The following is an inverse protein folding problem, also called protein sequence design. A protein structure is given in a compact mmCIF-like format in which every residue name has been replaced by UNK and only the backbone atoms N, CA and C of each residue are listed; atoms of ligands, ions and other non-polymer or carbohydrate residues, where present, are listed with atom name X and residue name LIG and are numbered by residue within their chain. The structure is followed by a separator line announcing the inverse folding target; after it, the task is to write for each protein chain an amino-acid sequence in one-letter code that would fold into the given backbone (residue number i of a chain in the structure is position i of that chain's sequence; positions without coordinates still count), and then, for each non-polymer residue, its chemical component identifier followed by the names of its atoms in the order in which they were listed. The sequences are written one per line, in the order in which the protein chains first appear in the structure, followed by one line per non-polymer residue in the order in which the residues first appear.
data_IF_316891163677
#
_entry.id   IF_316891163677
#
_cell.length_a   1.000
_cell.length_b   1.000
_cell.length_c   1.000
_cell.angle_alpha   90.00
_cell.angle_beta   90.00
_cell.angle_gamma   90.00
#
_symmetry.space_group_name_H-M   'P 1'
#
loop_
_entity.id
_entity.type
_entity.pdbx_description
1 polymer ?
#
# COMPACT_ATOMS: atom_id res chain seq x y z
N UNK A 1 11.44 -5.27 -11.53
CA UNK A 1 9.43 -5.46 -11.05
C UNK A 1 9.76 -5.97 -9.50
N UNK A 2 9.10 -5.40 -8.68
CA UNK A 2 9.30 -5.10 -7.41
C UNK A 2 8.51 -6.31 -7.08
N UNK A 3 9.42 -6.74 -5.82
CA UNK A 3 9.48 -8.30 -5.25
C UNK A 3 8.56 -8.84 -4.46
N UNK A 4 7.19 -7.54 -4.19
CA UNK A 4 6.19 -7.54 -3.33
C UNK A 4 4.99 -8.52 -3.34
N UNK A 5 5.01 -8.86 -4.92
CA UNK A 5 3.63 -9.55 -4.99
C UNK A 5 3.36 -11.11 -5.34
N UNK A 6 4.25 -11.58 -4.26
CA UNK A 6 4.53 -13.19 -4.52
C UNK A 6 3.06 -13.39 -3.38
N UNK A 7 2.07 -14.19 -3.50
CA UNK A 7 0.99 -15.12 -2.54
C UNK A 7 2.08 -15.84 -2.06
N UNK A 8 1.54 -15.79 -0.35
CA UNK A 8 2.33 -16.85 0.63
C UNK A 8 2.69 -18.33 0.04
N UNK A 9 1.72 -18.74 -1.46
CA UNK A 9 2.01 -20.27 -1.78
C UNK A 9 3.16 -19.98 -2.93
N UNK A 10 3.38 -19.10 -3.18
CA UNK A 10 4.47 -18.94 -4.42
C UNK A 10 5.53 -19.02 -3.98
N UNK A 11 6.65 -19.70 -4.51
CA UNK A 11 8.10 -19.42 -4.22
C UNK A 11 9.01 -18.11 -4.96
N UNK A 12 9.85 -17.98 -4.60
CA UNK A 12 10.35 -16.95 -5.63
C UNK A 12 11.75 -17.94 -5.57
N UNK A 13 12.09 -18.37 -7.13
CA UNK A 13 13.13 -18.98 -7.83
C UNK A 13 14.12 -17.97 -8.07
N UNK A 14 15.99 -18.56 -7.68
CA UNK A 14 16.97 -17.59 -8.47
C UNK A 14 17.59 -18.76 -9.29
N UNK A 15 17.23 -18.50 -10.51
CA UNK A 15 18.35 -19.64 -11.31
C UNK A 15 19.77 -19.49 -12.02
N UNK A 16 20.51 -19.39 -11.79
CA UNK A 16 22.00 -19.04 -12.35
C UNK A 16 22.15 -20.02 -13.62
N UNK A 17 22.16 -19.47 -14.88
CA UNK A 17 22.64 -20.40 -16.04
C UNK A 17 24.43 -20.14 -16.20
N UNK A 18 24.82 -20.96 -16.51
CA UNK A 18 26.20 -21.17 -17.38
C UNK A 18 26.41 -22.14 -18.26
N UNK A 19 27.34 -21.97 -19.22
CA UNK A 19 27.65 -22.35 -20.47
C UNK A 19 29.06 -23.18 -20.23
N UNK A 20 29.40 -23.97 -20.55
CA UNK A 20 30.47 -24.84 -20.85
C UNK A 20 31.38 -24.66 -19.34
N UNK A 21 32.74 -25.27 -19.37
CA UNK A 21 33.65 -25.92 -18.16
C UNK A 21 34.07 -24.71 -17.40
N UNK A 22 33.16 -23.50 -17.08
CA UNK A 22 33.82 -22.88 -15.95
C UNK A 22 33.16 -23.26 -14.73
N UNK A 23 33.74 -23.41 -13.44
CA UNK A 23 33.29 -23.59 -12.20
C UNK A 23 32.67 -22.05 -11.65
N UNK A 24 31.66 -22.06 -11.67
CA UNK A 24 30.62 -21.39 -10.75
C UNK A 24 30.65 -22.15 -9.33
N UNK A 25 31.13 -20.47 -8.67
CA UNK A 25 30.85 -20.46 -7.24
C UNK A 25 29.92 -19.25 -7.05
N UNK A 26 28.75 -19.90 -6.17
CA UNK A 26 27.89 -18.43 -5.50
C UNK A 26 28.24 -18.28 -4.13
N UNK A 27 28.73 -17.62 -3.38
CA UNK A 27 29.35 -17.59 -1.96
C UNK A 27 28.07 -17.00 -1.51
N UNK A 28 27.93 -15.81 -2.10
CA UNK A 28 26.64 -14.96 -1.08
C UNK A 28 25.31 -14.80 -2.11
N UNK A 29 24.38 -14.99 -2.07
CA UNK A 29 22.82 -14.32 -1.94
C UNK A 29 22.54 -13.53 -1.28
N UNK A 30 22.32 -12.01 -1.12
CA UNK A 30 22.13 -11.58 -0.03
C UNK A 30 20.92 -10.59 -0.64
N UNK A 31 19.64 -11.27 0.24
CA UNK A 31 18.31 -10.61 -0.26
C UNK A 31 18.27 -9.55 0.83
N UNK A 32 18.49 -8.42 0.64
CA UNK A 32 18.56 -6.90 0.94
C UNK A 32 17.39 -6.63 0.91
N UNK A 33 16.04 -6.24 1.87
CA UNK A 33 15.11 -5.35 1.58
C UNK A 33 15.70 -4.07 1.19
N UNK A 34 15.06 -3.46 0.09
CA UNK A 34 15.90 -2.01 0.19
C UNK A 34 15.12 -1.57 0.93
N UNK A 35 15.83 -0.54 1.70
CA UNK A 35 15.14 0.26 2.48
C UNK A 35 14.98 1.87 1.93
N UNK A 36 14.93 1.84 0.68
CA UNK A 36 14.73 2.54 -0.14
C UNK A 36 14.07 2.77 -1.26
N UNK A 37 13.21 1.79 -1.01
CA UNK A 37 11.65 1.58 -2.05
C UNK A 37 10.56 2.19 -1.20
N UNK A 38 10.72 3.93 -1.33
CA UNK A 38 9.11 3.61 -1.25
C UNK A 38 8.02 3.67 -2.00
N UNK A 39 7.42 2.86 -2.14
CA UNK A 39 5.98 2.51 -3.03
C UNK A 39 5.22 3.81 -2.44
N UNK A 40 5.72 4.71 -3.90
CA UNK A 40 4.55 6.08 -3.81
C UNK A 40 3.52 5.91 -5.10
N UNK A 41 2.07 6.08 -5.02
CA UNK A 41 0.85 6.04 -6.34
C UNK A 41 0.37 7.30 -6.12
N UNK A 42 0.24 7.85 -6.87
CA UNK A 42 -0.68 9.20 -6.90
C UNK A 42 -1.53 8.74 -8.26
N UNK A 43 -3.18 9.75 -7.67
CA UNK A 43 -4.03 9.75 -8.74
C UNK A 43 -4.62 11.51 -8.38
N UNK A 44 -4.66 11.33 -10.08
CA UNK A 44 -5.21 12.76 -9.75
C UNK A 44 -6.95 12.66 -9.86
N UNK A 45 -7.61 13.73 -9.42
CA UNK A 45 -9.23 13.61 -9.09
C UNK A 45 -10.02 13.62 -10.67
N UNK A 46 -9.92 13.80 -11.89
CA UNK A 46 -9.86 13.73 -13.30
C UNK A 46 -9.43 12.02 -13.48
N UNK A 47 -8.74 11.03 -12.85
CA UNK A 47 -8.99 9.98 -13.14
C UNK A 47 -10.37 9.17 -13.22
N UNK A 48 -10.73 8.51 -14.53
CA UNK A 48 -11.75 7.83 -14.59
C UNK A 48 -12.02 6.62 -13.28
N UNK A 49 -10.64 6.43 -12.98
CA UNK A 49 -11.39 5.29 -11.29
C UNK A 49 -11.07 6.32 -10.35
N UNK A 50 -11.39 7.77 -9.74
CA UNK A 50 -11.62 8.37 -9.37
C UNK A 50 -13.60 8.72 -9.50
N UNK A 51 -14.01 8.27 -8.65
CA UNK A 51 -15.48 8.96 -8.94
C UNK A 51 -15.55 9.97 -7.83
N UNK A 52 -16.80 10.80 -8.02
CA UNK A 52 -17.57 11.59 -7.51
C UNK A 52 -18.64 11.57 -7.40
N UNK A 53 -19.64 11.89 -6.22
CA UNK A 53 -21.33 12.43 -6.02
C UNK A 53 -21.60 13.63 -5.81
N UNK A 54 -20.98 14.25 -5.42
CA UNK A 54 -21.23 16.12 -5.34
C UNK A 54 -19.97 16.63 -5.71
N UNK A 55 -20.03 17.86 -5.71
CA UNK A 55 -18.66 18.97 -6.22
C UNK A 55 -18.77 18.69 -7.46
N UNK A 56 -17.41 19.53 -8.09
CA UNK A 56 -16.66 19.76 -9.44
C UNK A 56 -15.46 19.43 -9.74
N UNK A 57 -15.07 19.39 -10.70
CA UNK A 57 -13.88 19.83 -11.23
C UNK A 57 -13.31 21.30 -11.33
N UNK A 58 -12.51 21.64 -10.63
CA UNK A 58 -12.16 22.98 -10.19
C UNK A 58 -10.49 22.52 -10.63
N UNK A 59 -9.54 23.31 -12.09
CA UNK A 59 -8.53 23.20 -12.06
C UNK A 59 -7.92 21.48 -11.82
N UNK A 60 -6.70 21.44 -11.19
CA UNK A 60 -6.39 20.42 -11.14
C UNK A 60 -6.40 19.54 -9.44
N UNK A 61 -8.06 19.71 -9.49
CA UNK A 61 -8.57 19.50 -8.26
C UNK A 61 -9.91 19.43 -7.98
N UNK A 62 -10.54 18.80 -7.81
CA UNK A 62 -12.19 18.28 -6.79
C UNK A 62 -12.51 19.41 -5.99
N UNK A 63 -13.10 19.89 -5.92
CA UNK A 63 -14.41 20.81 -5.09
C UNK A 63 -15.62 21.04 -4.72
N UNK A 64 -16.17 21.28 -3.95
CA UNK A 64 -17.29 21.60 -3.78
C UNK A 64 -17.94 22.48 -2.67
N UNK A 65 -19.06 23.35 -3.03
CA UNK A 65 -19.38 24.69 -2.20
C UNK A 65 -20.83 24.58 -1.60
N UNK A 66 -21.07 24.99 -0.26
CA UNK A 66 -22.25 24.83 0.35
C UNK A 66 -23.57 26.19 -0.22
N UNK A 67 -22.99 26.63 -1.27
CA UNK A 67 -24.02 27.44 -1.69
C UNK A 67 -24.77 26.35 -3.28
N UNK A 68 -24.02 25.51 -3.89
CA UNK A 68 -24.07 24.93 -5.06
C UNK A 68 -24.36 23.47 -5.06
N UNK A 69 -23.94 22.76 -4.05
CA UNK A 69 -23.78 21.21 -3.99
C UNK A 69 -23.69 21.24 -2.85
N UNK A 70 -25.00 19.63 -2.74
CA UNK A 70 -25.11 18.64 -1.37
C UNK A 70 -24.04 18.32 -0.80
N UNK A 71 -24.10 17.66 0.61
CA UNK A 71 -23.45 16.58 1.21
C UNK A 71 -23.37 15.45 0.61
N UNK A 72 -22.04 14.68 0.46
CA UNK A 72 -21.60 13.46 -0.24
C UNK A 72 -20.26 13.28 -0.46
N UNK A 73 -20.08 12.42 -1.10
CA UNK A 73 -18.46 11.48 -1.44
C UNK A 73 -17.91 13.01 -2.02
N UNK A 74 -16.95 13.79 -2.04
CA UNK A 74 -16.39 14.23 -3.11
C UNK A 74 -15.37 13.41 -3.55
N UNK A 75 -14.84 12.48 -3.27
CA UNK A 75 -13.92 11.60 -3.97
C UNK A 75 -14.23 9.69 -3.32
N UNK A 76 -14.23 8.79 -4.15
CA UNK A 76 -14.23 7.35 -4.16
C UNK A 76 -13.87 7.18 -4.46
N UNK A 77 -13.24 5.75 -4.80
CA UNK A 77 -11.64 5.06 -5.33
C UNK A 77 -10.80 4.95 -5.02
N UNK A 78 -9.48 4.47 -5.73
CA UNK A 78 -9.87 3.78 -7.11
C UNK A 78 -10.02 2.29 -7.48
N UNK A 79 -10.20 1.57 -6.37
CA UNK A 79 -10.82 0.19 -6.33
C UNK A 79 -9.39 -0.73 -6.66
N UNK A 80 -7.91 -0.35 -5.77
CA UNK A 80 -6.81 -1.00 -6.19
C UNK A 80 -6.88 -2.31 -5.99
N UNK A 81 -6.13 -3.60 -6.44
CA UNK A 81 -6.30 -4.75 -5.88
C UNK A 81 -4.23 -5.10 -5.61
N UNK A 82 -3.81 -4.54 -6.09
CA UNK A 82 -2.28 -4.67 -5.83
C UNK A 82 -1.46 -4.13 -4.92
N UNK A 83 -2.05 -4.08 -4.08
CA UNK A 83 -1.49 -3.23 -2.76
C UNK A 83 -1.64 -4.39 -1.95
N UNK A 84 0.75 -4.77 -1.59
CA UNK A 84 0.83 -5.93 -0.75
C UNK A 84 0.66 -5.63 0.77
N UNK A 85 0.42 -6.70 1.64
CA UNK A 85 0.00 -6.75 2.69
C UNK A 85 1.48 -6.16 3.63
N UNK A 86 0.92 -5.01 4.31
CA UNK A 86 1.60 -4.30 4.91
C UNK A 86 0.95 -3.20 5.90
N UNK A 87 2.01 -2.18 5.97
CA UNK A 87 1.44 -0.83 6.77
C UNK A 87 1.23 0.28 5.79
N UNK A 88 0.36 1.18 5.92
CA UNK A 88 0.24 1.75 4.44
C UNK A 88 -0.21 3.13 5.09
N UNK A 89 0.32 4.73 4.27
CA UNK A 89 -0.05 5.48 4.54
C UNK A 89 -1.35 6.26 3.61
N UNK A 90 -2.26 6.79 3.50
CA UNK A 90 -2.75 7.46 2.25
C UNK A 90 -3.27 9.02 2.83
N UNK A 91 -2.56 10.02 1.72
CA UNK A 91 -2.34 11.44 1.70
C UNK A 91 -3.61 12.05 0.97
N UNK A 92 -4.28 12.74 1.88
CA UNK A 92 -5.62 13.98 1.49
C UNK A 92 -5.32 15.78 0.92
N UNK A 93 -4.75 16.03 0.23
CA UNK A 93 -4.30 17.55 0.39
C UNK A 93 -5.77 18.03 0.03
N UNK A 94 -5.99 18.53 1.21
CA UNK A 94 -7.49 19.74 1.45
C UNK A 94 -7.41 21.15 1.73
N UNK A 95 -8.38 21.71 1.14
CA UNK A 95 -8.33 23.06 1.35
C UNK A 95 -9.77 23.59 1.84
N UNK A 96 -9.58 24.74 2.27
CA UNK A 96 -11.18 24.90 2.70
C UNK A 96 -11.19 26.63 2.86
N UNK A 97 -11.88 27.55 2.67
CA UNK A 97 -12.30 28.62 2.55
C UNK A 97 -12.44 29.36 3.99
N UNK A 98 -12.78 28.89 4.97
CA UNK A 98 -13.10 29.53 6.26
C UNK A 98 -12.42 28.72 7.62
N UNK A 99 -11.55 28.80 8.42
CA UNK A 99 -11.04 28.34 9.45
C UNK A 99 -11.50 28.11 10.70
N UNK A 100 -11.95 29.50 11.33
CA UNK A 100 -12.06 30.43 12.48
C UNK A 100 -13.24 31.05 12.82
N UNK A 101 -14.40 30.76 12.01
CA UNK A 101 -15.87 30.86 12.66
C UNK A 101 -16.13 29.61 13.32
N UNK A 102 -16.13 28.52 13.37
CA UNK A 102 -16.78 27.52 14.15
C UNK A 102 -15.70 25.97 13.54
N UNK A 103 -16.07 24.83 14.59
CA UNK A 103 -15.19 23.83 14.36
C UNK A 103 -16.09 22.85 14.10
N UNK A 104 -16.71 23.30 12.83
CA UNK A 104 -17.86 22.21 12.11
C UNK A 104 -17.05 21.04 11.47
N UNK A 105 -17.44 20.02 11.66
CA UNK A 105 -16.95 18.84 10.44
C UNK A 105 -17.15 19.51 9.06
N UNK A 106 -15.93 18.76 8.18
CA UNK A 106 -15.80 19.37 7.19
C UNK A 106 -15.83 18.12 6.15
N UNK A 107 -14.90 17.31 6.73
CA UNK A 107 -14.78 15.94 5.45
C UNK A 107 -14.40 14.57 6.91
N UNK A 108 -15.25 13.55 6.44
CA UNK A 108 -14.67 12.33 6.28
C UNK A 108 -13.90 10.98 5.70
N UNK A 109 -12.46 11.18 6.44
CA UNK A 109 -11.48 10.52 5.26
C UNK A 109 -11.51 8.93 5.76
N UNK A 110 -11.80 8.12 4.25
CA UNK A 110 -11.50 6.69 5.11
C UNK A 110 -10.60 5.81 4.15
N UNK A 111 -10.02 4.61 4.79
CA UNK A 111 -9.43 3.42 3.79
C UNK A 111 -11.08 2.55 4.05
N UNK A 112 -11.30 2.26 2.86
CA UNK A 112 -12.27 0.90 3.09
C UNK A 112 -11.86 0.01 2.08
N UNK A 113 -12.06 -1.29 2.57
CA UNK A 113 -12.10 -3.08 1.99
C UNK A 113 -13.19 -3.07 1.19
N UNK A 114 -13.22 -2.87 -0.33
CA UNK A 114 -14.19 -3.28 -0.77
C UNK A 114 -15.14 -4.44 -0.95
N UNK A 115 -14.21 -5.64 -0.56
CA UNK A 115 -14.67 -6.90 -0.66
C UNK A 115 -15.23 -7.52 0.77
N UNK A 116 -15.09 -7.06 1.63
CA UNK A 116 -15.47 -7.09 3.40
C UNK A 116 -16.32 -6.45 3.60
N UNK A 117 -16.42 -4.77 2.90
CA UNK A 117 -17.39 -4.06 3.05
C UNK A 117 -17.04 -3.09 4.83
N UNK A 118 -15.69 -3.77 4.85
CA UNK A 118 -15.32 -2.99 6.24
C UNK A 118 -14.31 -1.57 5.94
N UNK A 119 -14.38 -0.27 6.94
CA UNK A 119 -13.69 0.40 7.18
C UNK A 119 -12.29 0.02 8.30
N UNK A 120 -10.95 0.08 7.32
CA UNK A 120 -10.13 -0.19 7.95
C UNK A 120 -9.36 0.65 8.50
N UNK A 121 -9.75 2.11 8.37
CA UNK A 121 -8.84 3.13 8.98
C UNK A 121 -9.88 4.37 8.42
N UNK A 122 -10.27 5.45 9.53
CA UNK A 122 -11.42 6.49 9.56
C UNK A 122 -10.80 7.44 9.89
N UNK A 123 -10.71 8.94 9.74
CA UNK A 123 -10.57 10.16 10.26
C UNK A 123 -12.10 11.53 9.99
N UNK A 124 -12.25 11.98 10.92
CA UNK A 124 -13.10 13.12 10.91
C UNK A 124 -12.38 14.47 10.81
N UNK A 125 -12.28 15.31 9.90
CA UNK A 125 -11.85 16.41 9.74
C UNK A 125 -12.79 17.21 10.25
N UNK A 126 -11.62 18.95 10.76
CA UNK A 126 -12.90 20.09 11.56
C UNK A 126 -12.27 21.23 10.93
N UNK A 127 -12.75 22.35 10.82
CA UNK A 127 -12.38 23.22 10.29
C UNK A 127 -11.16 23.94 11.13
N UNK A 128 -11.53 23.97 12.65
CA UNK A 128 -10.27 24.58 13.07
C UNK A 128 -8.72 23.63 13.14
N UNK A 129 -9.13 22.47 12.15
CA UNK A 129 -7.63 21.50 12.16
C UNK A 129 -6.95 22.29 10.52
N UNK A 130 -7.22 23.19 9.37
CA UNK A 130 -6.69 23.74 8.89
C UNK A 130 -6.46 25.00 9.43
N UNK A 131 -5.08 25.44 8.82
CA UNK A 131 -3.99 26.52 9.13
C UNK A 131 -4.42 27.50 8.77
N UNK A 132 -4.78 27.83 7.53
CA UNK A 132 -5.35 29.16 6.83
C UNK A 132 -6.39 29.09 5.94
N UNK A 133 -7.39 29.67 6.01
CA UNK A 133 -8.04 29.62 4.82
C UNK A 133 -7.30 29.29 3.45
N UNK A 134 -7.65 28.80 1.72
CA UNK A 134 -7.35 29.00 0.84
C UNK A 134 -6.24 28.16 1.02
N UNK A 135 -5.51 27.64 1.60
CA UNK A 135 -4.28 26.86 1.74
C UNK A 135 -4.09 25.55 2.15
N UNK A 136 -3.75 24.34 1.11
CA UNK A 136 -3.75 23.28 1.22
C UNK A 136 -2.55 22.57 2.63
N UNK A 137 -3.78 21.93 3.25
CA UNK A 137 -3.38 20.79 4.60
C UNK A 137 -2.82 19.44 4.19
N UNK A 138 -2.27 18.46 4.47
CA UNK A 138 -2.38 17.14 4.13
C UNK A 138 -2.68 16.84 5.42
N UNK A 139 -3.64 15.57 5.25
CA UNK A 139 -4.45 15.05 6.12
C UNK A 139 -3.81 13.19 5.73
N UNK A 140 -3.22 12.88 6.82
CA UNK A 140 -2.77 11.69 6.29
C UNK A 140 -3.05 10.53 7.38
N UNK A 141 -3.86 9.47 7.03
CA UNK A 141 -4.64 7.96 7.43
C UNK A 141 -3.47 7.43 7.25
N UNK A 142 -3.20 6.43 8.25
CA UNK A 142 -2.57 4.93 9.02
C UNK A 142 -3.67 3.92 8.29
N UNK A 143 -3.00 2.92 7.47
CA UNK A 143 -3.98 1.69 7.83
C UNK A 143 -3.15 0.49 7.63
N UNK A 144 -3.68 -0.43 7.87
CA UNK A 144 -2.63 -2.10 7.68
C UNK A 144 -3.60 -2.94 6.72
N UNK A 145 -2.91 -4.13 5.59
CA UNK A 145 -3.50 -4.49 4.61
C UNK A 145 -3.25 -5.65 4.72
N UNK A 146 -4.17 -6.56 4.75
CA UNK A 146 -4.08 -8.07 4.78
C UNK A 146 -4.27 -9.19 4.27
N UNK A 147 -5.05 -8.32 3.17
CA UNK A 147 -5.20 -9.38 1.86
C UNK A 147 -4.83 -8.65 0.61
N UNK A 148 -3.72 -9.03 -0.35
CA UNK A 148 -3.38 -8.22 -1.08
C UNK A 148 -4.38 -8.11 -2.45
N UNK A 149 -5.02 -9.38 -2.70
CA UNK A 149 -6.27 -9.37 -3.62
C UNK A 149 -7.41 -8.65 -3.17
N UNK A 150 -7.65 -7.89 -2.56
CA UNK A 150 -8.60 -7.26 -1.84
C UNK A 150 -8.79 -5.82 -3.05
N UNK A 151 -9.91 -5.14 -3.54
CA UNK A 151 -9.48 -3.65 -3.78
C UNK A 151 -9.82 -2.78 -2.65
N UNK A 152 -8.91 -2.29 -2.32
CA UNK A 152 -8.81 -0.69 -1.19
C UNK A 152 -9.63 0.73 -2.37
N UNK A 153 -10.37 1.22 -1.36
CA UNK A 153 -10.96 2.49 -1.52
C UNK A 153 -10.67 3.10 -1.08
N UNK A 154 -10.38 4.84 -1.45
CA UNK A 154 -9.75 5.85 -0.23
C UNK A 154 -11.18 6.71 -0.69
N UNK A 155 -11.64 7.00 0.46
CA UNK A 155 -12.87 7.69 0.51
C UNK A 155 -13.08 9.40 1.01
N UNK A 156 -13.41 10.34 0.20
CA UNK A 156 -13.63 11.32 1.05
C UNK A 156 -15.23 11.47 1.19
N UNK A 157 -15.70 12.16 2.03
CA UNK A 157 -17.24 13.03 2.35
C UNK A 157 -17.12 13.83 3.26
N UNK A 158 -17.55 14.55 2.24
CA UNK A 158 -17.85 16.11 2.69
C UNK A 158 -19.45 16.35 3.38
N UNK A 159 -18.86 17.04 4.55
CA UNK A 159 -19.85 17.18 5.01
C UNK A 159 -21.19 18.55 5.19
N UNK A 160 -20.58 19.50 3.73
CA UNK A 160 -21.77 20.70 3.59
C UNK A 160 -21.69 22.20 4.24
N UNK A 161 -20.52 21.84 5.30
CA UNK A 161 -20.19 23.19 6.09
C UNK A 161 -19.12 24.34 5.71
N UNK A 162 -18.28 23.97 5.23
CA UNK A 162 -17.29 24.71 4.49
C UNK A 162 -16.80 24.60 2.43
N UNK A 163 -16.63 25.41 2.24
CA UNK A 163 -16.04 25.01 0.89
C UNK A 163 -15.08 23.83 0.80
N UNK A 164 -14.85 23.20 0.09
CA UNK A 164 -13.60 22.26 0.12
C UNK A 164 -13.36 22.08 -1.13
N UNK A 165 -11.91 21.96 -1.22
CA UNK A 165 -11.10 21.47 -2.56
C UNK A 165 -10.42 20.35 -2.03
N UNK A 166 -10.36 19.43 -2.56
CA UNK A 166 -9.02 18.18 -2.30
C UNK A 166 -8.16 17.99 -4.14
N UNK A 167 -6.90 17.69 -3.70
CA UNK A 167 -6.20 17.60 -4.94
C UNK A 167 -5.76 16.17 -5.10
N UNK A 168 -4.73 15.96 -5.73
CA UNK A 168 -4.40 14.38 -5.72
C UNK A 168 -3.87 13.35 -4.52
N UNK A 169 -4.67 12.13 -4.49
CA UNK A 169 -4.63 11.66 -3.74
C UNK A 169 -3.37 10.88 -4.02
N UNK A 170 -2.73 10.69 -3.04
CA UNK A 170 -1.19 9.59 -2.57
C UNK A 170 -1.36 8.37 -1.50
N UNK A 171 -0.88 6.98 -2.28
CA UNK A 171 -0.59 6.03 -1.67
C UNK A 171 0.57 6.20 -1.33
N UNK A 172 1.46 5.61 0.11
CA UNK A 172 2.70 5.40 0.40
C UNK A 172 2.70 4.60 1.05
N UNK A 173 4.16 3.29 0.62
CA UNK A 173 4.41 2.51 2.02
C UNK A 173 4.84 2.80 3.05
N UNK A 174 4.32 2.77 4.73
CA UNK A 174 5.28 2.99 5.48
C UNK A 174 6.84 1.90 5.66
N UNK A 175 8.06 2.41 5.81
CA UNK A 175 8.72 1.49 6.42
C UNK A 175 8.73 0.06 7.53
N UNK A 176 9.24 -0.44 6.95
CA UNK A 176 9.12 -1.86 8.05
C UNK A 176 10.72 -1.63 8.67
N UNK A 177 9.97 -1.31 9.85
CA UNK A 177 11.20 -1.74 11.08
C UNK A 177 11.51 -3.27 11.20
N UNK A 178 12.45 -3.32 10.84
CA UNK A 178 12.76 -5.08 10.05
C UNK A 178 13.21 -5.81 11.42
N UNK A 179 12.52 -6.91 11.49
CA UNK A 179 13.12 -8.14 12.17
C UNK A 179 13.64 -8.93 11.30
N UNK A 180 15.21 -8.44 10.52
CA UNK A 180 15.64 -9.66 9.60
C UNK A 180 15.86 -10.57 10.48
N UNK A 181 15.63 -12.16 10.50
CA UNK A 181 16.30 -13.30 10.59
C UNK A 181 17.29 -13.42 9.03
N UNK A 182 18.62 -12.94 9.11
CA UNK A 182 19.47 -13.68 8.10
C UNK A 182 19.43 -15.18 8.62
N UNK A 183 19.20 -15.74 6.93
CA UNK A 183 20.01 -16.99 6.99
C UNK A 183 20.60 -17.52 6.21
N UNK A 184 21.73 -18.00 6.97
CA UNK A 184 23.28 -18.33 6.28
C UNK A 184 22.97 -19.95 5.54
N UNK A 185 22.60 -20.46 4.19
CA UNK A 185 23.17 -20.90 4.06
C UNK A 185 24.51 -21.59 3.73
N UNK A 186 25.01 -22.69 4.88
CA UNK A 186 26.13 -23.27 4.41
C UNK A 186 26.35 -24.36 3.67
N UNK A 187 26.98 -24.44 2.11
CA UNK A 187 27.26 -26.63 1.95
C UNK A 187 28.27 -26.89 2.16
N UNK A 188 29.01 -27.44 2.77
CA UNK A 188 30.32 -27.56 3.44
C UNK A 188 30.61 -28.86 2.84
N UNK A 189 30.04 -29.53 1.74
CA UNK A 189 30.61 -31.45 0.94
C UNK A 189 30.36 -31.04 -0.49
N UNK A 190 31.26 -31.51 -1.01
CA UNK A 190 31.23 -31.42 -2.24
C UNK A 190 30.35 -32.42 -2.65
N UNK A 191 28.99 -32.46 -2.87
CA UNK A 191 28.56 -33.77 -3.30
C UNK A 191 26.78 -32.90 -4.19
N UNK A 192 26.60 -33.16 -5.57
CA UNK A 192 26.00 -32.44 -6.33
C UNK A 192 24.73 -32.01 -5.53
N UNK A 193 24.47 -30.81 -5.76
CA UNK A 193 22.50 -30.26 -5.22
C UNK A 193 21.87 -30.94 -6.06
N UNK A 194 20.70 -31.23 -5.41
CA UNK A 194 19.61 -30.60 -5.66
C UNK A 194 18.33 -31.68 -4.99
N UNK A 195 17.50 -30.47 -4.01
CA UNK A 195 16.36 -31.40 -3.40
C UNK A 195 14.95 -30.18 -4.25
N UNK A 196 13.76 -31.39 -4.47
CA UNK A 196 12.77 -31.16 -4.80
C UNK A 196 11.79 -31.49 -3.89
N UNK A 197 10.34 -30.63 -4.07
CA UNK A 197 9.67 -30.63 -3.07
C UNK A 197 9.05 -31.75 -3.04
N UNK A 198 8.18 -31.87 -1.64
CA UNK A 198 6.77 -32.33 -1.15
C UNK A 198 6.23 -32.02 -0.27
N UNK A 199 5.35 -32.11 -0.17
CA UNK A 199 3.63 -31.84 0.61
C UNK A 199 3.91 -31.80 2.29
N UNK A 200 3.15 -30.90 2.83
CA UNK A 200 2.95 -31.07 4.57
C UNK A 200 3.46 -31.39 5.52
N UNK A 201 3.50 -30.41 6.65
CA UNK A 201 4.03 -30.81 7.74
C UNK A 201 5.38 -31.05 8.35
N UNK A 202 6.15 -30.02 9.05
CA UNK A 202 7.33 -29.94 9.58
C UNK A 202 8.04 -31.20 10.42
N UNK A 203 8.62 -32.37 9.97
CA UNK A 203 10.13 -32.94 10.81
C UNK A 203 11.34 -33.00 9.74
N UNK A 204 12.04 -33.08 10.84
CA UNK A 204 13.65 -33.52 10.55
C UNK A 204 13.63 -35.01 10.48
N UNK A 205 13.63 -35.63 9.56
CA UNK A 205 14.21 -36.79 9.62
C UNK A 205 15.67 -36.99 8.74
N UNK A 206 16.79 -37.37 9.34
CA UNK A 206 17.76 -37.53 8.54
C UNK A 206 17.89 -38.59 8.20
N UNK A 207 17.93 -39.35 7.10
CA UNK A 207 17.73 -40.83 6.66
C UNK A 207 19.66 -40.98 6.37
N UNK A 208 20.40 -41.67 6.80
CA UNK A 208 21.65 -42.38 6.30
C UNK A 208 21.34 -43.40 5.70
N UNK A 209 22.08 -43.63 4.32
CA UNK A 209 22.10 -43.77 3.22
C UNK A 209 24.10 -44.64 3.30
N UNK A 210 23.83 -45.88 3.60
CA UNK A 210 25.00 -46.60 3.45
C UNK A 210 24.89 -46.66 2.06
N UNK A 211 25.83 -46.39 0.88
CA UNK A 211 26.90 -46.64 -0.18
C UNK A 211 27.47 -47.83 0.12
N UNK A 212 26.76 -49.43 -0.46
CA UNK A 212 28.22 -50.34 -0.87
C UNK A 212 28.33 -50.01 -2.28
N UNK A 213 29.21 -49.66 -2.87
CA UNK A 213 30.05 -50.11 -3.72
C UNK A 213 31.41 -49.75 -4.11
#
# INVERSE_FOLDING_TARGET
MPFDNIPTDHRLEFRIYWYRVAKVTARDITIGKSTNLMYKKTWSLSEPVIGHRTGRLDGEGWSANTQQDGEGFLTFGPYISVVPAGSWEVNWPLMIDNHSADNAKVAHIEAFDFETKEILAYREITCQEFERPFEYKNFNLKYIQVNPSHRLEFRTYWYGNAFIKMKNLQLKSMEFTSFGKVWSIFDSHKEKCMFYKTQDFYHIHTWKFTNTC
#
